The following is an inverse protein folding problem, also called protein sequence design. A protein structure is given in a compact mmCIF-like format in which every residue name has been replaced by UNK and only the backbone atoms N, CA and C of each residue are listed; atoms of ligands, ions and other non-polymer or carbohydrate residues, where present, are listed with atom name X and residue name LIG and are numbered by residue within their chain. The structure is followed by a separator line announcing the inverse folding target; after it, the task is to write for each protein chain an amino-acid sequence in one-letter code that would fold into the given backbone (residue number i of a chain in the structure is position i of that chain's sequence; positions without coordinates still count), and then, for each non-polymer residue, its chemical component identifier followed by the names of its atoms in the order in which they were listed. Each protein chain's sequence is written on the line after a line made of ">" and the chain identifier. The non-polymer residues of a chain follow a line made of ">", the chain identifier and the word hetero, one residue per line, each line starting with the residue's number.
data_IF_869045286558
#
_entry.id   IF_869045286558
#
_cell.length_a   1.000
_cell.length_b   1.000
_cell.length_c   1.000
_cell.angle_alpha   90.00
_cell.angle_beta   90.00
_cell.angle_gamma   90.00
#
_symmetry.space_group_name_H-M   'P 1'
#
loop_
_entity.id
_entity.type
_entity.pdbx_description
1 polymer ?
#
# COMPACT_ATOMS: atom_id res chain seq x y z
N UNK A 1 8.26 -15.76 1.79
CA UNK A 1 6.86 -15.37 1.03
C UNK A 1 6.06 -16.96 1.11
N UNK A 2 7.40 -18.18 0.71
CA UNK A 2 5.95 -19.19 0.72
C UNK A 2 5.40 -20.42 1.60
N UNK A 3 6.09 -19.76 2.69
CA UNK A 3 5.47 -20.18 4.21
C UNK A 3 4.45 -19.76 4.32
N UNK A 4 4.39 -18.62 4.07
CA UNK A 4 3.04 -17.90 4.35
C UNK A 4 1.58 -18.27 3.64
N UNK A 5 2.40 -18.02 2.20
CA UNK A 5 1.64 -18.49 1.00
C UNK A 5 0.79 -19.77 1.37
N UNK A 6 1.72 -20.77 1.68
CA UNK A 6 0.88 -22.52 2.07
C UNK A 6 0.13 -21.99 2.50
N UNK A 7 0.52 -21.56 3.98
CA UNK A 7 -0.30 -20.87 5.06
C UNK A 7 -1.49 -20.48 5.32
N UNK A 8 -2.17 -19.49 4.23
CA UNK A 8 -2.97 -19.19 4.17
C UNK A 8 -3.72 -20.02 3.00
N UNK A 9 -3.30 -20.84 2.23
CA UNK A 9 -4.48 -21.49 0.87
C UNK A 9 -4.54 -22.60 2.33
N UNK A 10 -3.59 -23.29 2.77
CA UNK A 10 -3.65 -25.15 3.29
C UNK A 10 -5.15 -24.03 4.62
N UNK A 11 -4.81 -23.24 5.66
CA UNK A 11 -6.29 -22.37 6.38
C UNK A 11 -7.44 -22.08 6.12
N UNK A 12 -7.21 -21.21 4.89
CA UNK A 12 -8.13 -20.35 4.64
C UNK A 12 -8.37 -20.26 2.99
N UNK A 13 -7.70 -21.60 2.56
CA UNK A 13 -8.31 -21.24 0.78
C UNK A 13 -8.07 -19.98 0.12
N UNK A 14 -7.16 -19.29 0.45
CA UNK A 14 -6.66 -18.03 -0.27
C UNK A 14 -5.29 -18.04 -0.55
N UNK A 15 -5.49 -17.81 -2.35
CA UNK A 15 -4.01 -17.69 -2.92
C UNK A 15 -3.73 -16.47 -2.97
N UNK A 16 -2.57 -16.04 -2.53
CA UNK A 16 -1.69 -14.28 -2.26
C UNK A 16 -1.67 -14.54 -3.45
N UNK A 17 -1.61 -13.01 -4.42
CA UNK A 17 -0.96 -12.56 -5.73
C UNK A 17 -0.81 -11.48 -5.23
N UNK A 18 -0.05 -10.31 -4.32
CA UNK A 18 0.54 -9.33 -4.23
C UNK A 18 1.51 -9.44 -3.34
N UNK A 19 2.59 -9.01 -3.20
CA UNK A 19 3.99 -8.51 -2.29
C UNK A 19 4.75 -7.34 -2.04
N UNK A 20 4.47 -7.25 -1.10
CA UNK A 20 5.27 -5.90 -0.53
C UNK A 20 6.48 -6.09 -0.13
N UNK A 21 7.42 -5.39 -0.58
CA UNK A 21 9.06 -5.33 0.13
C UNK A 21 8.76 -5.12 1.61
N UNK A 22 9.37 -5.54 2.36
CA UNK A 22 9.82 -5.00 3.74
C UNK A 22 10.61 -3.87 3.48
N UNK A 23 10.56 -2.39 3.99
CA UNK A 23 10.86 -1.28 3.84
C UNK A 23 11.25 -0.78 2.47
N UNK A 24 10.24 -1.44 1.32
CA UNK A 24 11.25 -1.34 -0.06
C UNK A 24 12.17 -1.60 -0.29
N UNK A 25 13.14 -2.61 0.54
CA UNK A 25 13.78 -3.19 0.31
C UNK A 25 13.91 -4.14 -0.62
N UNK A 26 14.19 -4.31 -2.10
CA UNK A 26 14.13 -5.49 -2.74
C UNK A 26 15.78 -5.66 -3.97
N UNK A 27 16.03 -6.71 -4.35
CA UNK A 27 17.00 -7.30 -5.46
C UNK A 27 16.33 -7.60 -6.62
N UNK A 28 17.18 -7.92 -7.89
CA UNK A 28 16.40 -8.03 -9.21
C UNK A 28 16.12 -9.82 -8.83
N UNK A 29 16.65 -10.53 -7.48
CA UNK A 29 16.75 -11.62 -7.18
C UNK A 29 15.59 -11.75 -6.68
N UNK A 30 14.95 -11.12 -5.89
CA UNK A 30 13.63 -11.47 -4.83
C UNK A 30 12.44 -10.67 -5.80
N UNK A 31 12.85 -10.01 -6.37
CA UNK A 31 11.72 -9.41 -7.91
C UNK A 31 11.70 -10.80 -8.55
N UNK A 32 12.50 -11.03 -9.12
CA UNK A 32 12.13 -12.47 -9.85
C UNK A 32 11.54 -14.15 -9.31
N UNK A 33 12.13 -13.91 -7.85
CA UNK A 33 11.53 -15.25 -6.99
C UNK A 33 9.66 -14.57 -6.70
N UNK A 34 9.79 -13.48 -6.54
CA UNK A 34 7.92 -13.11 -6.34
C UNK A 34 7.34 -13.40 -7.72
N UNK A 35 7.70 -12.85 -8.61
CA UNK A 35 7.36 -13.14 -10.00
C UNK A 35 7.13 -15.08 -10.31
N UNK A 36 8.16 -15.59 -10.08
CA UNK A 36 8.10 -16.67 -10.51
C UNK A 36 6.78 -17.60 -9.41
N UNK A 37 6.61 -17.05 -8.34
CA UNK A 37 5.27 -17.21 -7.42
C UNK A 37 4.04 -16.67 -7.70
N UNK A 38 4.28 -15.91 -8.97
CA UNK A 38 2.72 -15.55 -9.83
C UNK A 38 2.46 -14.41 -8.67
N UNK A 39 3.61 -13.58 -8.06
CA UNK A 39 2.97 -12.42 -7.11
C UNK A 39 3.23 -10.90 -7.80
N UNK A 40 2.58 -10.08 -7.73
CA UNK A 40 3.31 -8.95 -8.23
C UNK A 40 3.97 -8.13 -7.22
N UNK A 41 4.63 -7.77 -7.11
CA UNK A 41 5.69 -6.94 -6.53
C UNK A 41 5.12 -5.65 -6.44
N UNK A 42 4.69 -4.90 -5.53
CA UNK A 42 3.90 -3.44 -4.90
C UNK A 42 5.00 -2.90 -4.30
N UNK A 43 4.90 -1.60 -4.60
CA UNK A 43 5.22 -0.45 -4.20
C UNK A 43 4.84 0.96 -3.98
N UNK A 44 5.29 1.62 -3.35
CA UNK A 44 4.03 2.93 -2.94
C UNK A 44 5.12 4.14 -3.42
N UNK A 45 3.57 5.21 -3.41
CA UNK A 45 3.91 6.84 -4.21
C UNK A 45 4.32 7.68 -2.95
N UNK A 46 3.53 7.31 -1.72
CA UNK A 46 3.78 7.99 -0.20
C UNK A 46 3.68 7.40 0.87
N UNK A 47 4.54 7.19 1.57
CA UNK A 47 4.60 6.90 2.96
C UNK A 47 4.84 8.13 4.12
N UNK A 48 4.83 7.72 5.20
CA UNK A 48 5.44 8.81 6.00
C UNK A 48 5.88 7.93 7.93
N UNK A 49 6.25 8.64 8.36
CA UNK A 49 6.69 7.91 9.69
C UNK A 49 5.08 7.63 10.55
N UNK A 50 4.39 7.38 10.49
CA UNK A 50 3.57 6.75 11.04
C UNK A 50 3.42 5.74 11.98
N UNK A 51 4.42 4.89 11.48
CA UNK A 51 4.56 3.42 12.30
C UNK A 51 4.98 3.50 13.88
N UNK A 52 5.49 4.82 14.80
CA UNK A 52 5.93 4.56 15.80
C UNK A 52 4.49 4.79 16.71
N UNK A 53 3.79 3.84 17.46
CA UNK A 53 3.25 4.44 18.34
C UNK A 53 3.42 5.61 19.42
N UNK A 54 4.07 6.06 19.42
CA UNK A 54 4.47 6.63 20.83
C UNK A 54 5.17 8.10 20.31
N UNK A 55 4.94 8.59 18.71
CA UNK A 55 5.70 9.63 18.30
C UNK A 55 4.71 9.85 16.99
N UNK A 56 3.69 10.00 17.39
CA UNK A 56 2.64 10.10 15.93
C UNK A 56 2.40 11.60 15.63
N UNK A 57 2.47 11.84 14.11
CA UNK A 57 1.92 13.26 13.53
C UNK A 57 1.04 13.65 13.95
N UNK A 58 0.84 15.01 14.37
CA UNK A 58 -0.47 15.92 14.77
C UNK A 58 -1.38 15.33 13.61
N UNK A 59 -2.66 15.42 14.32
CA UNK A 59 -3.91 15.42 12.71
C UNK A 59 -3.73 16.24 11.49
N UNK A 60 -3.57 17.96 11.76
CA UNK A 60 -3.57 19.07 10.81
C UNK A 60 -1.75 18.17 10.36
N UNK A 61 -0.78 18.35 10.91
CA UNK A 61 0.33 17.55 9.93
C UNK A 61 -0.19 16.23 9.06
N UNK A 62 -0.44 15.54 9.72
CA UNK A 62 -0.55 14.33 8.62
C UNK A 62 -1.87 14.65 7.80
N UNK A 63 -3.07 15.50 7.78
CA UNK A 63 -4.05 15.80 6.89
C UNK A 63 -3.40 16.54 5.62
N UNK A 64 -2.43 17.47 5.94
CA UNK A 64 -1.23 18.18 4.98
C UNK A 64 -0.60 17.76 3.99
N UNK A 65 0.25 16.68 4.43
CA UNK A 65 1.43 15.63 4.13
C UNK A 65 0.49 14.58 3.07
N UNK A 66 -1.02 13.69 3.57
CA UNK A 66 -1.57 13.18 2.85
C UNK A 66 -2.30 13.77 1.93
N UNK A 67 -2.90 14.83 2.24
CA UNK A 67 -3.50 15.52 0.83
C UNK A 67 -2.43 16.09 -0.18
N UNK A 68 -1.43 16.16 0.48
CA UNK A 68 -0.41 17.05 -1.15
C UNK A 68 -0.27 15.94 -2.02
N UNK A 69 -0.12 15.08 -1.72
CA UNK A 69 0.86 13.74 -2.58
C UNK A 69 -0.60 13.13 -3.33
N UNK A 70 -1.49 13.11 -2.95
CA UNK A 70 -2.75 12.89 -3.98
C UNK A 70 -2.61 13.12 -5.69
N UNK A 71 -2.70 12.09 -6.30
CA UNK A 71 -2.69 12.09 -7.41
C UNK A 71 -3.43 10.90 -8.27
N UNK A 72 -3.45 10.79 -9.53
CA UNK A 72 -3.62 9.33 -10.09
C UNK A 72 -2.96 8.57 -10.06
N UNK A 73 -2.92 7.37 -9.69
CA UNK A 73 -1.72 6.21 -9.77
C UNK A 73 -1.27 6.14 -8.63
N UNK A 74 -1.38 7.13 -7.39
CA UNK A 74 -1.13 7.10 -6.38
C UNK A 74 -1.63 5.70 -5.59
N UNK A 75 -0.10 5.50 -5.31
CA UNK A 75 -0.09 4.01 -3.81
C UNK A 75 0.12 4.45 -2.52
N UNK A 76 -0.56 4.52 -1.58
CA UNK A 76 -0.54 4.99 -0.05
C UNK A 76 -0.24 3.80 0.53
N UNK A 77 0.93 3.84 1.37
CA UNK A 77 1.46 2.72 2.40
C UNK A 77 1.02 3.92 3.95
N UNK A 78 0.08 2.87 4.62
CA UNK A 78 -0.25 3.86 5.68
C UNK A 78 -0.24 2.73 6.75
N UNK A 79 0.26 2.52 7.79
CA UNK A 79 0.13 1.41 9.31
C UNK A 79 -1.28 1.26 9.86
N UNK A 80 -1.32 0.63 9.87
CA UNK A 80 -3.21 0.34 10.99
C UNK A 80 -3.01 0.45 12.36
N UNK A 81 -1.76 0.68 13.03
CA UNK A 81 -1.29 1.01 14.04
C UNK A 81 -0.98 2.36 14.56
N UNK A 82 -1.71 2.99 13.75
CA UNK A 82 -1.61 5.12 13.73
C UNK A 82 -2.64 4.46 13.76
N UNK A 83 -3.32 5.67 15.24
CA UNK A 83 -4.29 6.85 15.85
C UNK A 83 -4.80 7.64 15.22
N UNK A 84 -3.56 8.55 14.74
CA UNK A 84 -3.88 9.65 13.43
C UNK A 84 -4.56 9.00 12.25
N UNK A 85 -3.28 8.21 11.61
CA UNK A 85 -4.11 7.46 9.96
C UNK A 85 -5.76 7.27 10.51
N UNK A 86 -6.43 6.87 11.52
CA UNK A 86 -7.22 6.29 11.53
C UNK A 86 -8.43 7.83 11.56
N UNK A 87 -7.70 8.86 12.51
CA UNK A 87 -8.48 9.85 12.57
C UNK A 87 -8.75 10.89 11.56
N UNK A 88 -7.45 10.28 10.81
CA UNK A 88 -7.50 11.32 9.52
C UNK A 88 -8.54 10.47 7.80
N UNK A 89 -8.30 9.25 7.97
CA UNK A 89 -8.36 8.38 6.52
C UNK A 89 -9.89 9.06 6.24
N UNK A 90 -11.15 9.04 6.89
CA UNK A 90 -12.28 9.53 6.19
C UNK A 90 -12.36 10.54 5.62
N UNK A 91 -11.66 11.66 6.08
CA UNK A 91 -11.52 13.17 5.48
C UNK A 91 -10.27 13.23 4.04
N UNK A 92 -9.79 11.74 4.22
CA UNK A 92 -8.72 11.55 2.89
C UNK A 92 -9.24 11.10 1.82
N UNK A 93 -10.21 10.06 2.17
CA UNK A 93 -11.24 9.53 1.40
C UNK A 93 -11.66 10.42 0.96
N UNK A 94 -12.46 11.21 1.55
CA UNK A 94 -13.72 12.69 0.85
C UNK A 94 -12.64 13.67 -0.07
N UNK A 95 -11.57 13.88 0.26
CA UNK A 95 -10.73 15.13 -0.35
C UNK A 95 -10.64 14.10 -1.86
N UNK A 96 -9.77 12.55 -1.65
CA UNK A 96 -9.77 12.14 -3.07
C UNK A 96 -10.94 12.01 -3.73
N UNK A 97 -11.89 11.97 -3.43
CA UNK A 97 -12.90 11.96 -4.27
C UNK A 97 -13.42 13.15 -4.84
N UNK A 98 -13.41 14.23 -3.48
CA UNK A 98 -13.80 15.82 -4.56
C UNK A 98 -12.95 15.88 -5.24
N UNK A 99 -11.59 15.70 -5.24
CA UNK A 99 -10.47 15.83 -6.60
C UNK A 99 -10.98 15.23 -8.11
N UNK A 100 -12.17 14.25 -8.08
CA UNK A 100 -12.43 13.34 -9.34
C UNK A 100 -11.71 12.17 -9.28
N UNK A 101 -11.02 11.76 -7.85
CA UNK A 101 -10.41 10.38 -8.28
C UNK A 101 -10.95 9.46 -7.73
N UNK A 102 -10.86 8.00 -7.78
CA UNK A 102 -11.48 6.74 -7.70
C UNK A 102 -10.47 6.47 -6.21
N UNK A 103 -11.07 5.66 -5.77
CA UNK A 103 -10.19 4.79 -4.75
C UNK A 103 -10.58 3.04 -5.29
N UNK A 104 -9.60 2.48 -5.74
CA UNK A 104 -9.94 1.38 -6.16
C UNK A 104 -9.16 0.26 -5.54
N UNK A 105 -9.56 -1.11 -5.59
CA UNK A 105 -8.71 -2.13 -5.11
C UNK A 105 -7.82 -3.04 -5.94
N UNK A 106 -6.75 -3.42 -5.51
CA UNK A 106 -5.62 -3.83 -6.39
C UNK A 106 -6.11 -4.93 -7.54
N UNK A 107 -7.00 -5.17 -7.92
CA UNK A 107 -7.73 -6.42 -9.07
C UNK A 107 -7.44 -6.22 -10.01
N UNK A 108 -7.09 -4.96 -10.44
CA UNK A 108 -6.65 -4.36 -11.94
C UNK A 108 -5.77 -5.13 -12.74
N UNK A 109 -5.67 -5.62 -14.11
CA UNK A 109 -4.21 -6.64 -14.27
C UNK A 109 -3.43 -5.38 -14.54
N UNK A 110 -1.89 -5.76 -14.29
CA UNK A 110 -0.83 -4.82 -15.02
C UNK A 110 -0.97 -4.69 -16.42
N UNK A 111 -0.95 -3.39 -16.53
CA UNK A 111 -1.10 -2.89 -18.18
C UNK A 111 0.21 -2.60 -18.04
N UNK A 112 0.73 -3.05 -18.83
CA UNK A 112 2.79 -2.49 -19.02
C UNK A 112 2.51 -1.21 -19.87
N UNK A 113 3.41 0.16 -19.42
CA UNK A 113 3.13 1.23 -19.86
C UNK A 113 3.40 1.15 -21.69
N UNK A 114 2.13 1.43 -22.33
CA UNK A 114 2.38 1.44 -23.86
C UNK A 114 4.13 2.49 -24.33
N UNK A 115 4.45 1.93 -25.35
CA UNK A 115 6.25 2.24 -25.63
C UNK A 115 5.61 3.10 -26.68
#
# INVERSE_FOLDING_TARGET
>A
IRELHDYMEAEFGYTMTLYRPPEGAFSEQTLAMAQEMGYTTVLWSFAYKDYDVNDQPSYAQAQERTEKFIHEGAIYLLHAVSETNAAILGDLIDEIRARGLELAAWDLPYLPPEN
#
